data_IF_663836286429
#
_entry.id   IF_663836286429
#
_cell.length_a   1.000
_cell.length_b   1.000
_cell.length_c   1.000
_cell.angle_alpha   90.00
_cell.angle_beta   90.00
_cell.angle_gamma   90.00
#
_symmetry.space_group_name_H-M   'P 1'
#
loop_
_entity.id
_entity.type
_entity.pdbx_description
1 polymer ?
#
# COMPACT_ATOMS: atom_id res chain seq x y z
N UNK A 1 -21.96 28.28 8.03
CA UNK A 1 -23.12 29.01 6.90
C UNK A 1 -21.92 29.09 5.44
N UNK A 2 -20.52 29.36 5.17
CA UNK A 2 -19.88 29.62 4.55
C UNK A 2 -19.29 29.06 3.69
N UNK A 3 -19.56 27.63 4.01
CA UNK A 3 -18.83 26.16 2.89
C UNK A 3 -19.73 25.83 2.10
N UNK A 4 -21.00 26.25 2.10
CA UNK A 4 -22.13 26.09 1.23
C UNK A 4 -22.13 27.04 0.00
N UNK A 5 -21.38 28.38 -0.13
CA UNK A 5 -21.91 28.70 -1.44
C UNK A 5 -20.36 28.72 -2.26
N UNK A 6 -19.83 27.94 -2.12
CA UNK A 6 -18.32 27.70 -3.13
C UNK A 6 -18.88 26.46 -4.14
N UNK A 7 -19.77 25.57 -3.13
CA UNK A 7 -19.71 24.64 -4.81
C UNK A 7 -20.63 24.80 -5.40
N UNK A 8 -21.49 25.80 -5.66
CA UNK A 8 -22.77 26.18 -6.32
C UNK A 8 -22.11 26.67 -7.97
N UNK A 9 -21.04 27.12 -7.55
CA UNK A 9 -20.18 28.28 -8.73
C UNK A 9 -20.13 27.23 -10.13
N UNK A 10 -19.38 25.99 -9.59
CA UNK A 10 -18.60 25.81 -10.40
C UNK A 10 -19.83 24.59 -11.56
N UNK A 11 -20.55 24.02 -10.43
CA UNK A 11 -21.63 22.96 -11.36
C UNK A 11 -22.27 23.59 -12.35
N UNK A 12 -22.34 25.20 -12.73
CA UNK A 12 -23.19 25.63 -13.54
C UNK A 12 -22.14 25.93 -14.58
N UNK A 13 -20.76 25.82 -14.92
CA UNK A 13 -20.25 26.25 -15.80
C UNK A 13 -19.90 24.79 -16.89
N UNK A 14 -20.34 23.47 -16.88
CA UNK A 14 -20.40 22.25 -17.36
C UNK A 14 -21.56 21.45 -17.76
N UNK A 15 -22.72 22.61 -17.92
CA UNK A 15 -23.64 21.93 -18.57
C UNK A 15 -23.90 22.50 -20.32
N UNK A 16 -23.12 23.12 -20.75
CA UNK A 16 -22.94 23.90 -22.21
C UNK A 16 -22.17 23.64 -23.38
N UNK A 17 -22.17 22.08 -23.06
CA UNK A 17 -21.58 21.60 -24.80
C UNK A 17 -22.34 20.30 -24.78
N UNK A 18 -23.11 20.76 -25.78
CA UNK A 18 -23.25 20.13 -27.03
C UNK A 18 -22.99 19.02 -27.65
N UNK A 19 -23.29 17.56 -28.25
CA UNK A 19 -22.62 17.02 -29.20
C UNK A 19 -22.70 17.08 -30.20
N UNK A 20 -21.30 16.53 -31.20
CA UNK A 20 -21.09 16.15 -32.65
C UNK A 20 -19.84 16.16 -32.82
N UNK A 21 -19.95 14.71 -33.32
CA UNK A 21 -18.68 13.84 -34.34
C UNK A 21 -17.46 14.78 -34.76
N UNK A 22 -16.55 14.04 -34.91
CA UNK A 22 -16.23 13.38 -35.70
C UNK A 22 -14.77 12.70 -35.05
N UNK A 23 -14.62 11.02 -35.78
CA UNK A 23 -13.34 10.28 -35.92
C UNK A 23 -12.20 11.11 -37.00
N UNK A 24 -10.68 10.72 -36.11
CA UNK A 24 -10.00 11.32 -37.10
C UNK A 24 -9.02 10.56 -36.58
N UNK A 25 -8.43 9.54 -37.31
CA UNK A 25 -7.28 8.74 -37.03
C UNK A 25 -6.07 9.83 -37.46
N UNK A 26 -5.13 10.14 -36.57
CA UNK A 26 -3.70 10.02 -36.65
C UNK A 26 -2.66 9.40 -36.20
N UNK A 27 -2.22 8.77 -36.74
CA UNK A 27 -1.04 7.75 -36.97
C UNK A 27 0.71 8.48 -36.87
N UNK A 28 0.44 8.67 -35.54
CA UNK A 28 2.22 9.10 -35.42
C UNK A 28 2.95 8.58 -34.73
N UNK A 29 4.19 7.67 -35.14
CA UNK A 29 5.36 7.31 -34.95
C UNK A 29 5.50 7.76 -33.78
N UNK A 30 6.00 7.04 -32.35
CA UNK A 30 6.77 7.49 -31.42
C UNK A 30 7.65 6.93 -31.42
N UNK A 31 9.29 7.42 -31.39
CA UNK A 31 10.57 6.98 -31.23
C UNK A 31 11.02 8.21 -30.24
N UNK A 32 11.09 7.96 -28.98
CA UNK A 32 11.42 8.46 -27.96
C UNK A 32 11.40 7.70 -26.85
N UNK A 33 12.69 7.30 -25.77
CA UNK A 33 12.09 7.01 -24.94
C UNK A 33 12.41 8.08 -23.87
N UNK A 34 11.86 8.17 -23.43
CA UNK A 34 11.37 9.34 -21.66
C UNK A 34 12.47 9.19 -20.88
N UNK A 35 13.60 9.79 -20.45
CA UNK A 35 13.96 9.71 -19.54
C UNK A 35 13.13 10.12 -18.20
N UNK A 36 13.47 8.99 -16.91
CA UNK A 36 12.66 9.00 -15.88
C UNK A 36 12.36 10.67 -15.14
N UNK A 37 11.51 11.48 -15.56
CA UNK A 37 11.53 12.61 -15.05
C UNK A 37 11.77 12.24 -12.96
N UNK A 38 12.75 13.00 -12.88
CA UNK A 38 12.97 13.37 -11.27
C UNK A 38 11.81 13.96 -10.62
N UNK A 39 10.49 13.10 -10.00
CA UNK A 39 9.71 14.05 -9.38
C UNK A 39 10.13 15.11 -8.46
N UNK A 40 9.75 16.57 -9.04
CA UNK A 40 10.61 17.21 -8.43
C UNK A 40 9.01 18.05 -7.60
N UNK A 41 9.35 17.43 -5.88
CA UNK A 41 8.23 18.11 -5.12
C UNK A 41 8.76 19.43 -5.11
N UNK A 42 7.64 20.45 -5.57
CA UNK A 42 7.80 22.16 -5.40
C UNK A 42 8.36 22.32 -3.70
N UNK A 43 9.58 22.81 -3.58
CA UNK A 43 10.04 23.66 -2.67
C UNK A 43 9.19 24.43 -2.30
N UNK A 44 7.52 24.56 -1.95
CA UNK A 44 7.20 25.74 -1.40
C UNK A 44 7.16 25.27 0.60
N UNK A 45 8.20 25.81 0.93
CA UNK A 45 8.44 26.05 2.43
C UNK A 45 7.80 26.36 3.12
N UNK A 46 6.74 26.71 3.65
CA UNK A 46 5.86 27.39 4.40
C UNK A 46 4.76 26.48 4.73
N UNK A 47 4.66 25.66 5.93
CA UNK A 47 3.44 25.17 6.97
C UNK A 47 2.22 24.59 6.68
N UNK A 48 2.55 23.48 5.84
CA UNK A 48 1.51 22.48 5.32
C UNK A 48 2.01 21.14 6.31
N UNK A 49 0.96 21.08 7.54
CA UNK A 49 1.59 19.82 7.89
C UNK A 49 1.41 18.54 6.61
N UNK A 50 2.18 17.71 6.44
CA UNK A 50 2.08 17.01 5.21
C UNK A 50 1.24 15.97 5.42
N UNK A 51 -0.03 15.96 4.93
CA UNK A 51 -1.13 15.14 4.90
C UNK A 51 -0.76 13.61 4.18
N UNK A 52 0.24 12.73 4.18
CA UNK A 52 1.10 12.00 3.64
C UNK A 52 -0.02 10.43 3.50
N UNK A 53 -0.52 10.54 2.68
CA UNK A 53 -1.54 9.43 1.86
C UNK A 53 -0.74 8.71 1.37
N UNK A 54 0.00 7.69 1.73
CA UNK A 54 0.77 7.09 1.00
C UNK A 54 -0.05 5.03 1.31
N UNK A 55 0.38 4.77 -0.12
CA UNK A 55 0.21 3.32 -0.23
C UNK A 55 1.08 2.63 -0.75
N UNK A 56 1.37 0.81 0.09
CA UNK A 56 2.55 0.12 0.19
C UNK A 56 2.11 -0.86 -1.13
N UNK A 57 2.37 -0.99 -2.26
CA UNK A 57 2.55 -2.27 -2.99
C UNK A 57 3.23 -3.48 -3.18
N UNK A 58 3.43 -4.24 -3.69
CA UNK A 58 4.41 -5.85 -3.70
C UNK A 58 3.59 -7.11 -3.28
N UNK A 59 4.81 -7.72 -3.69
CA UNK A 59 4.19 -8.68 -3.45
C UNK A 59 4.03 -9.73 -1.86
N UNK A 60 3.60 -10.67 -1.60
CA UNK A 60 3.48 -11.23 -0.44
C UNK A 60 4.94 -11.92 -0.07
N UNK A 61 5.35 -11.61 1.28
CA UNK A 61 6.96 -11.81 1.44
C UNK A 61 8.12 -10.61 1.31
N UNK A 62 7.73 -9.48 0.33
CA UNK A 62 8.69 -8.65 0.05
C UNK A 62 8.84 -7.42 0.96
N UNK A 63 8.32 -7.36 1.99
CA UNK A 63 8.68 -6.79 3.39
C UNK A 63 7.69 -5.50 3.48
N UNK A 64 6.15 -5.07 2.55
CA UNK A 64 5.48 -3.92 3.11
C UNK A 64 5.34 -3.58 3.85
N UNK A 65 4.99 -4.22 5.11
CA UNK A 65 4.97 -4.11 6.68
C UNK A 65 5.96 -3.63 7.37
N UNK A 66 7.15 -3.95 7.07
CA UNK A 66 8.71 -3.38 7.33
C UNK A 66 9.00 -1.88 7.40
N UNK A 67 8.67 -1.55 5.86
CA UNK A 67 9.11 -0.36 5.38
C UNK A 67 8.46 0.36 5.58
N UNK A 68 7.11 0.16 5.69
CA UNK A 68 5.76 0.93 5.68
C UNK A 68 5.39 1.26 7.57
N UNK A 69 5.76 0.70 8.29
CA UNK A 69 5.82 0.88 9.74
C UNK A 69 7.39 1.74 10.02
N UNK A 70 8.35 1.47 9.55
CA UNK A 70 9.78 2.10 9.72
C UNK A 70 9.22 4.02 9.56
N UNK A 71 8.37 4.37 7.83
CA UNK A 71 7.89 5.28 7.32
C UNK A 71 6.77 5.67 8.47
N UNK A 72 5.95 5.01 8.89
CA UNK A 72 5.13 5.71 9.68
C UNK A 72 5.84 5.93 10.86
N UNK A 73 6.65 5.70 11.44
CA UNK A 73 7.23 6.46 12.57
C UNK A 73 8.24 7.58 12.34
N UNK A 74 8.51 7.37 11.11
CA UNK A 74 9.89 8.48 10.85
C UNK A 74 8.80 9.82 10.11
N UNK A 75 7.33 9.53 9.50
CA UNK A 75 6.70 10.35 9.06
C UNK A 75 5.43 11.10 10.44
N UNK A 76 5.34 9.96 11.12
CA UNK A 76 4.69 10.31 12.35
C UNK A 76 3.34 10.47 12.09
N UNK A 77 2.50 9.34 11.28
CA UNK A 77 1.46 9.12 10.36
C UNK A 77 1.29 7.62 11.09
N UNK A 78 -0.22 7.05 11.28
CA UNK A 78 -0.43 5.96 11.11
C UNK A 78 -0.27 4.74 10.41
N UNK A 79 0.22 3.45 10.26
CA UNK A 79 0.51 2.66 9.40
C UNK A 79 -1.15 1.66 9.74
N UNK A 80 -1.60 1.97 8.55
CA UNK A 80 -2.39 0.83 8.56
C UNK A 80 -2.58 -0.30 7.72
N UNK A 81 -2.30 -1.52 8.16
CA UNK A 81 -1.94 -3.11 7.19
C UNK A 81 -3.75 -3.46 7.19
N UNK A 82 -4.11 -3.62 6.09
CA UNK A 82 -5.41 -4.40 5.75
C UNK A 82 -5.56 -5.85 6.28
N UNK A 83 -4.20 -6.45 6.15
CA UNK A 83 -3.86 -8.00 6.75
C UNK A 83 -4.00 -8.09 8.17
N UNK A 84 -3.88 -7.11 8.86
CA UNK A 84 -3.96 -6.78 10.55
C UNK A 84 -5.57 -6.69 11.03
N UNK A 85 -6.20 -5.42 9.65
CA UNK A 85 -7.44 -5.55 9.91
C UNK A 85 -8.59 -6.80 9.92
N UNK A 86 -8.22 -7.50 8.93
CA UNK A 86 -8.76 -8.88 8.93
C UNK A 86 -8.39 -9.62 9.80
N UNK A 87 -7.47 -9.81 10.24
CA UNK A 87 -7.02 -10.67 11.25
C UNK A 87 -7.78 -10.16 12.77
N UNK A 88 -7.97 -9.06 13.31
CA UNK A 88 -8.51 -8.60 14.20
C UNK A 88 -9.93 -8.86 13.98
N UNK A 89 -10.61 -8.70 12.67
CA UNK A 89 -11.88 -9.82 12.55
C UNK A 89 -11.65 -10.71 12.33
N UNK A 90 -11.13 -11.57 12.60
CA UNK A 90 -10.83 -12.96 12.55
C UNK A 90 -10.96 -13.62 14.32
N UNK A 91 -10.17 -12.72 14.70
CA UNK A 91 -10.07 -12.94 16.22
C UNK A 91 -11.69 -12.38 16.88
N UNK A 92 -12.19 -11.62 16.68
CA UNK A 92 -13.35 -11.71 17.06
C UNK A 92 -14.55 -12.63 17.11
N UNK A 93 -15.50 -12.71 17.54
CA UNK A 93 -16.90 -13.55 18.22
C UNK A 93 -18.10 -12.97 16.52
N UNK A 94 -17.60 -12.42 16.18
CA UNK A 94 -18.74 -11.69 14.94
C UNK A 94 -19.08 -12.83 13.81
N UNK A 95 -20.11 -12.77 13.42
CA UNK A 95 -20.39 -13.73 12.30
C UNK A 95 -19.60 -13.97 10.95
N UNK A 96 -19.11 -12.67 10.99
CA UNK A 96 -17.99 -12.25 9.93
C UNK A 96 -16.93 -13.21 10.13
N UNK A 97 -16.04 -13.81 11.24
CA UNK A 97 -15.48 -14.84 11.33
C UNK A 97 -15.03 -15.81 10.77
N UNK A 98 -15.72 -16.32 10.92
CA UNK A 98 -15.71 -17.81 9.97
C UNK A 98 -15.50 -17.68 8.75
N UNK A 99 -16.38 -17.12 7.72
CA UNK A 99 -16.57 -16.58 6.78
C UNK A 99 -15.14 -16.48 6.41
N UNK A 100 -13.99 -15.38 6.85
CA UNK A 100 -12.81 -14.82 6.67
C UNK A 100 -12.11 -15.99 6.63
N UNK A 101 -12.14 -17.03 8.33
CA UNK A 101 -11.33 -17.83 7.93
C UNK A 101 -10.88 -18.77 7.00
N UNK A 102 -11.94 -19.46 6.62
CA UNK A 102 -12.16 -20.30 5.27
C UNK A 102 -11.05 -19.78 4.20
N UNK A 103 -11.33 -18.30 4.09
CA UNK A 103 -10.80 -17.75 3.03
C UNK A 103 -8.91 -16.91 2.85
N UNK A 104 -9.16 -17.09 3.74
CA UNK A 104 -7.52 -16.43 5.03
C UNK A 104 -6.52 -17.99 4.64
N UNK A 105 -7.30 -19.00 5.15
CA UNK A 105 -6.38 -20.02 5.40
C UNK A 105 -6.26 -21.22 3.64
N UNK A 106 -7.41 -20.64 2.70
CA UNK A 106 -6.83 -21.21 1.59
C UNK A 106 -5.84 -20.09 0.32
N UNK A 107 -5.19 -19.19 1.20
CA UNK A 107 -4.81 -17.99 0.83
C UNK A 107 -5.29 -16.82 -0.71
N UNK A 108 -6.84 -16.70 -0.72
CA UNK A 108 -7.81 -16.50 -0.98
C UNK A 108 -7.80 -14.30 -0.85
N UNK A 109 -8.32 -13.93 -1.58
CA UNK A 109 -8.70 -12.70 -1.32
C UNK A 109 -9.91 -12.49 -0.70
N UNK A 110 -10.13 -11.44 0.07
CA UNK A 110 -11.08 -11.20 0.94
C UNK A 110 -12.19 -10.58 0.10
N UNK A 111 -13.38 -10.46 0.17
CA UNK A 111 -14.18 -9.93 -1.29
C UNK A 111 -14.06 -7.87 -1.11
N UNK A 112 -13.56 -7.21 -1.81
CA UNK A 112 -13.44 -6.18 -2.24
C UNK A 112 -14.46 -5.01 -0.77
N UNK A 113 -15.87 -5.23 -0.50
CA UNK A 113 -16.96 -5.05 -0.07
C UNK A 113 -16.40 -5.02 1.34
N UNK A 114 -16.07 -6.03 2.07
CA UNK A 114 -15.49 -6.47 3.64
C UNK A 114 -14.75 -5.36 3.56
N UNK A 115 -13.34 -5.60 2.83
CA UNK A 115 -12.05 -5.21 2.71
C UNK A 115 -12.43 -3.51 2.73
N UNK A 116 -13.13 -3.10 2.12
CA UNK A 116 -13.34 -1.34 2.02
C UNK A 116 -14.19 -1.01 3.18
N UNK A 117 -14.80 -2.13 4.10
CA UNK A 117 -15.86 -1.68 4.98
C UNK A 117 -14.82 -1.51 6.39
N UNK A 118 -14.03 -2.63 6.33
CA UNK A 118 -13.25 -2.51 7.48
C UNK A 118 -12.25 -0.78 7.39
N UNK A 119 -11.80 -0.85 6.28
CA UNK A 119 -10.78 0.52 6.13
C UNK A 119 -11.17 1.55 6.66
N UNK A 120 -12.79 1.60 6.11
CA UNK A 120 -13.52 2.65 6.35
C UNK A 120 -13.98 3.16 7.53
N UNK A 121 -14.38 1.85 8.39
CA UNK A 121 -13.98 2.13 10.25
C UNK A 121 -12.83 2.42 10.31
N UNK A 122 -11.85 2.04 9.93
CA UNK A 122 -10.23 2.30 10.86
C UNK A 122 -9.90 4.00 10.24
N UNK A 123 -10.28 4.08 9.20
CA UNK A 123 -10.28 5.50 8.60
C UNK A 123 -11.19 6.59 9.50
N UNK A 124 -12.49 5.96 9.43
CA UNK A 124 -13.43 7.42 10.09
C UNK A 124 -12.59 7.35 11.99
N UNK A 125 -12.37 6.19 12.36
CA UNK A 125 -12.20 6.16 13.74
C UNK A 125 -10.69 6.99 13.94
N UNK A 126 -9.55 6.72 13.00
CA UNK A 126 -8.58 7.77 12.89
C UNK A 126 -8.74 9.26 12.91
N UNK A 127 -9.23 9.99 11.94
CA UNK A 127 -10.02 10.99 12.08
C UNK A 127 -10.70 11.77 13.25
N UNK A 128 -11.44 10.74 13.91
CA UNK A 128 -12.29 11.35 15.17
C UNK A 128 -11.07 11.35 16.03
N UNK A 129 -9.67 11.05 15.91
CA UNK A 129 -9.25 10.74 16.94
C UNK A 129 -7.87 11.93 16.69
N UNK A 130 -8.28 12.79 15.56
CA UNK A 130 -7.54 13.62 14.83
C UNK A 130 -6.34 12.99 13.86
N UNK A 131 -5.90 11.67 13.30
CA UNK A 131 -5.03 11.49 13.21
C UNK A 131 -5.35 12.09 11.31
N UNK A 132 -3.67 12.67 11.16
CA UNK A 132 -3.72 13.34 9.59
C UNK A 132 -2.98 12.49 8.98
N UNK A 133 -3.72 11.92 7.94
CA UNK A 133 -2.73 11.17 7.10
C UNK A 133 -2.47 9.78 7.33
N UNK A 134 -2.00 9.04 6.67
CA UNK A 134 -1.67 8.05 7.01
C UNK A 134 -0.81 6.45 5.72
N UNK A 135 -0.07 5.60 6.20
CA UNK A 135 -0.19 4.89 5.26
C UNK A 135 -0.39 3.16 5.42
N UNK A 136 -0.59 3.07 3.54
CA UNK A 136 -1.91 1.96 3.78
C UNK A 136 -0.53 0.64 3.42
N UNK A 137 -0.93 -0.42 4.16
CA UNK A 137 -0.44 -1.77 3.50
C UNK A 137 -1.40 -2.75 3.26
N UNK A 138 -1.05 -3.27 1.73
CA UNK A 138 -1.67 -4.46 1.41
C UNK A 138 -3.13 -4.16 0.75
N UNK A 139 -3.21 -2.53 0.52
CA UNK A 139 -4.53 -2.02 0.25
C UNK A 139 -3.86 -1.02 -1.08
N UNK A 140 -4.60 -1.14 -2.31
CA UNK A 140 -5.63 -1.98 -3.25
C UNK A 140 -4.67 -3.02 -3.29
N UNK A 141 -5.43 -4.49 -3.79
CA UNK A 141 -5.01 -5.49 -4.56
C UNK A 141 -5.90 -5.84 -5.69
N UNK A 142 -6.94 -5.22 -5.83
CA UNK A 142 -7.78 -5.02 -6.97
C UNK A 142 -7.74 -3.78 -7.82
N UNK A 143 -8.14 -3.95 -9.45
CA UNK A 143 -8.48 -2.09 -10.07
C UNK A 143 -9.52 -1.88 -9.05
N UNK A 144 -10.63 -2.61 -8.58
CA UNK A 144 -11.52 -1.89 -8.18
C UNK A 144 -11.59 -1.38 -6.91
N UNK A 145 -10.95 -1.74 -5.95
CA UNK A 145 -10.17 -1.22 -4.75
C UNK A 145 -9.38 -0.37 -5.21
N UNK A 146 -8.32 0.08 -6.02
CA UNK A 146 -7.60 0.82 -6.54
C UNK A 146 -8.55 2.40 -6.72
N UNK A 147 -9.52 2.42 -7.66
CA UNK A 147 -10.69 2.99 -8.21
C UNK A 147 -10.99 3.60 -6.93
N UNK A 148 -11.54 3.06 -6.05
CA UNK A 148 -12.50 3.52 -4.71
C UNK A 148 -11.56 4.28 -3.91
N UNK A 149 -10.17 4.05 -3.88
CA UNK A 149 -9.25 5.11 -3.74
C UNK A 149 -8.97 6.60 -4.33
N UNK A 150 -9.55 6.14 -5.32
CA UNK A 150 -9.71 7.75 -6.00
C UNK A 150 -10.48 8.70 -6.52
N UNK A 151 -11.44 7.87 -6.43
CA UNK A 151 -12.92 8.43 -6.86
C UNK A 151 -13.61 9.63 -6.10
N UNK A 152 -13.73 10.78 -6.26
CA UNK A 152 -14.50 11.72 -5.85
C UNK A 152 -16.16 11.34 -5.85
N UNK A 153 -17.05 10.92 -5.06
CA UNK A 153 -18.19 10.65 -4.21
C UNK A 153 -19.34 10.62 -5.50
N UNK A 154 -19.09 11.21 -7.06
CA UNK A 154 -19.99 11.54 -7.53
C UNK A 154 -20.45 10.24 -8.51
N UNK A 155 -19.65 9.25 -8.87
CA UNK A 155 -19.68 8.46 -9.58
C UNK A 155 -20.33 7.18 -8.68
N UNK A 156 -19.67 6.75 -7.34
CA UNK A 156 -20.04 5.52 -6.95
C UNK A 156 -21.78 5.22 -6.47
N UNK A 157 -22.59 5.86 -6.60
CA UNK A 157 -23.56 6.20 -6.22
C UNK A 157 -24.65 5.15 -6.94
N UNK A 158 -24.44 5.10 -8.26
CA UNK A 158 -24.35 4.42 -9.13
C UNK A 158 -24.29 2.55 -9.07
N UNK A 159 -23.46 2.23 -8.84
CA UNK A 159 -23.09 1.43 -8.16
C UNK A 159 -23.01 0.10 -7.28
N UNK A 160 -23.57 0.90 -6.34
CA UNK A 160 -23.37 0.32 -4.67
C UNK A 160 -24.83 0.52 -3.78
N UNK A 161 -25.23 -0.29 -3.21
CA UNK A 161 -26.47 0.14 -2.27
C UNK A 161 -26.21 1.58 -1.85
N UNK A 162 -27.01 2.58 -2.11
CA UNK A 162 -27.32 3.68 -1.17
C UNK A 162 -26.71 4.36 0.13
N UNK A 163 -27.09 3.09 1.01
CA UNK A 163 -27.13 2.92 2.35
C UNK A 163 -25.56 2.65 2.93
N UNK A 164 -24.77 1.86 1.88
CA UNK A 164 -23.10 1.28 1.82
C UNK A 164 -22.18 2.60 1.44
N UNK A 165 -22.51 3.30 0.39
CA UNK A 165 -22.05 4.08 -0.82
C UNK A 165 -22.01 5.64 0.55
N UNK A 166 -22.72 5.92 1.03
CA UNK A 166 -22.66 7.19 1.93
C UNK A 166 -21.49 7.34 3.04
N UNK A 167 -21.81 6.57 4.06
CA UNK A 167 -21.00 5.87 4.92
C UNK A 167 -19.35 5.92 4.82
N UNK A 168 -19.50 4.92 3.39
CA UNK A 168 -17.42 4.66 3.07
C UNK A 168 -17.24 5.93 2.28
N UNK A 169 -17.77 7.06 1.71
CA UNK A 169 -17.18 8.08 0.97
C UNK A 169 -16.65 8.91 1.01
N UNK A 170 -17.46 9.11 2.81
CA UNK A 170 -16.86 10.46 3.17
C UNK A 170 -15.41 10.68 3.55
N UNK A 171 -14.99 9.78 3.56
CA UNK A 171 -13.45 10.18 4.52
C UNK A 171 -12.40 9.17 3.21
N UNK A 172 -12.63 8.86 2.01
CA UNK A 172 -11.15 8.12 0.93
C UNK A 172 -11.01 9.28 -0.03
N UNK A 173 -9.50 9.76 0.91
CA UNK A 173 -8.86 11.01 0.64
C UNK A 173 -7.93 10.75 -0.60
N UNK A 174 -7.26 11.79 -2.00
CA UNK A 174 -6.55 11.76 -2.73
C UNK A 174 -4.83 10.72 -2.54
N UNK A 175 -4.60 9.62 -2.79
CA UNK A 175 -3.89 8.96 -2.54
C UNK A 175 -2.21 10.10 -3.45
N UNK A 176 -1.53 10.65 -2.56
CA UNK A 176 -0.27 10.79 -2.86
C UNK A 176 0.50 9.80 -3.91
N UNK A 177 0.91 8.70 -3.07
CA UNK A 177 1.92 8.20 -3.55
C UNK A 177 1.66 6.67 -3.38
N UNK A 178 2.36 5.88 -4.09
CA UNK A 178 2.44 4.44 -4.37
C UNK A 178 3.84 3.83 -4.22
N UNK A 179 3.96 3.57 -3.71
CA UNK A 179 5.07 2.57 -3.13
C UNK A 179 5.59 0.93 -4.33
N UNK A 180 5.81 0.55 -4.99
CA UNK A 180 5.71 -0.51 -5.36
C UNK A 180 7.00 -1.05 -4.96
N UNK A 181 7.60 -2.29 -4.13
CA UNK A 181 8.34 -2.78 -3.62
C UNK A 181 8.46 -4.29 -4.13
N UNK A 182 9.45 -4.28 -5.44
CA UNK A 182 10.09 -5.21 -5.65
C UNK A 182 11.06 -6.51 -5.24
N UNK A 183 10.98 -7.28 -5.38
CA UNK A 183 12.16 -8.33 -5.06
C UNK A 183 11.96 -9.78 -5.97
N UNK A 184 13.24 -10.47 -6.19
CA UNK A 184 12.82 -11.64 -6.86
C UNK A 184 12.39 -12.78 -5.95
N UNK A 185 11.89 -13.39 -7.20
CA UNK A 185 10.55 -14.62 -6.27
C UNK A 185 11.21 -15.61 -5.44
N UNK A 186 12.33 -16.26 -5.72
CA UNK A 186 13.31 -17.17 -5.13
C UNK A 186 13.36 -16.26 -3.55
N UNK A 187 13.54 -15.13 -3.27
CA UNK A 187 13.63 -14.32 -2.20
C UNK A 187 12.51 -14.36 -1.49
N UNK A 188 11.39 -13.74 -2.26
CA UNK A 188 10.03 -13.84 -1.35
C UNK A 188 9.60 -15.26 -0.98
N UNK A 189 9.40 -16.54 -1.81
CA UNK A 189 9.51 -17.79 -1.18
C UNK A 189 10.00 -18.35 0.74
N UNK A 190 11.23 -17.73 0.60
CA UNK A 190 12.15 -17.95 1.52
C UNK A 190 11.40 -17.01 2.70
N UNK A 191 11.26 -15.73 2.41
CA UNK A 191 10.63 -14.44 3.34
C UNK A 191 9.07 -15.22 3.93
N UNK A 192 8.60 -15.50 2.95
CA UNK A 192 7.43 -15.66 3.58
C UNK A 192 7.66 -16.38 4.75
N UNK A 193 8.57 -17.70 4.32
CA UNK A 193 8.36 -19.17 5.46
C UNK A 193 9.13 -19.18 6.16
N UNK A 194 10.24 -18.09 6.55
CA UNK A 194 11.06 -17.48 7.26
C UNK A 194 10.64 -16.31 8.37
N UNK A 195 9.24 -15.97 8.12
CA UNK A 195 8.38 -14.63 9.07
C UNK A 195 8.21 -15.64 10.18
N UNK A 196 8.61 -14.59 11.23
CA UNK A 196 8.01 -14.79 12.42
C UNK A 196 7.26 -13.84 13.25
N UNK A 197 6.45 -13.64 13.84
CA UNK A 197 6.06 -12.63 14.93
C UNK A 197 5.76 -12.67 16.03
N UNK A 198 6.06 -11.57 17.14
CA UNK A 198 6.18 -11.54 18.53
C UNK A 198 4.68 -11.83 18.95
N UNK A 199 4.08 -12.29 20.22
CA UNK A 199 2.70 -12.60 20.18
C UNK A 199 2.47 -11.27 21.17
N UNK A 200 3.51 -11.09 21.68
CA UNK A 200 3.55 -10.30 22.75
C UNK A 200 3.40 -8.46 22.21
N UNK A 201 4.19 -8.66 21.06
CA UNK A 201 4.07 -7.19 20.56
C UNK A 201 3.89 -6.79 19.32
N UNK A 202 3.47 -8.32 19.05
CA UNK A 202 3.09 -8.19 17.34
C UNK A 202 4.27 -7.82 16.72
N UNK A 203 5.62 -7.40 16.98
CA UNK A 203 6.54 -6.91 15.51
C UNK A 203 7.27 -8.11 14.35
N UNK A 204 7.61 -7.91 14.10
CA UNK A 204 7.79 -8.96 12.79
C UNK A 204 8.55 -8.99 12.55
N UNK A 205 9.66 -10.34 12.65
CA UNK A 205 10.61 -10.64 12.41
C UNK A 205 11.00 -11.99 11.08
N UNK A 206 12.35 -12.41 11.02
CA UNK A 206 12.33 -13.07 9.74
C UNK A 206 13.98 -13.94 10.04
N UNK A 207 13.21 -15.27 10.13
CA UNK A 207 14.77 -16.15 10.54
C UNK A 207 15.33 -16.56 9.24
N UNK A 208 14.71 -16.14 7.93
CA UNK A 208 15.35 -16.86 6.80
C UNK A 208 16.64 -16.31 6.19
N UNK A 209 17.74 -16.66 6.07
CA UNK A 209 18.98 -15.99 5.58
C UNK A 209 18.83 -16.51 4.09
N UNK A 210 19.03 -15.60 2.94
CA UNK A 210 19.04 -15.76 1.29
C UNK A 210 20.04 -14.92 0.65
N UNK A 211 20.87 -16.08 0.24
CA UNK A 211 21.81 -16.15 -0.52
C UNK A 211 21.92 -16.02 -1.98
N UNK A 212 21.46 -15.59 -2.56
CA UNK A 212 21.00 -15.50 -4.05
C UNK A 212 22.38 -15.17 -5.41
N UNK A 213 23.12 -16.21 -5.80
CA UNK A 213 24.25 -15.57 -6.73
C UNK A 213 23.47 -15.07 -8.26
N UNK A 214 24.39 -13.86 -7.98
CA UNK A 214 24.34 -13.67 -10.07
C UNK A 214 24.34 -13.88 -10.38
N UNK A 215 23.16 -14.37 -11.74
CA UNK A 215 23.34 -14.90 -12.95
C UNK A 215 22.71 -14.25 -14.10
N UNK A 216 22.80 -14.60 -15.35
CA UNK A 216 22.16 -13.84 -16.88
C UNK A 216 22.20 -12.67 -16.30
N UNK A 217 23.43 -11.77 -15.76
CA UNK A 217 23.41 -10.33 -15.70
C UNK A 217 22.39 -9.78 -14.79
N UNK A 218 21.36 -10.73 -14.23
CA UNK A 218 20.89 -10.34 -12.69
C UNK A 218 22.22 -10.05 -11.67
N UNK A 219 22.32 -9.13 -10.51
CA UNK A 219 22.75 -8.82 -9.57
C UNK A 219 22.60 -10.06 -8.38
N UNK A 220 23.70 -10.51 -8.07
CA UNK A 220 23.34 -11.30 -6.71
C UNK A 220 22.70 -10.32 -5.64
N UNK A 221 21.79 -11.38 -4.52
CA UNK A 221 21.51 -10.49 -3.30
C UNK A 221 21.60 -11.22 -2.44
N UNK A 222 21.79 -10.48 -1.09
CA UNK A 222 22.32 -11.09 0.53
C UNK A 222 21.65 -10.36 1.17
N UNK A 223 20.32 -11.33 2.06
CA UNK A 223 19.75 -10.78 2.96
C UNK A 223 20.08 -11.57 4.43
N UNK A 224 20.62 -10.69 5.22
CA UNK A 224 20.81 -11.51 6.98
C UNK A 224 19.25 -11.85 7.43
N UNK A 225 19.37 -13.01 8.09
CA UNK A 225 18.14 -12.67 8.95
C UNK A 225 17.80 -11.44 10.00
N UNK A 226 16.49 -11.24 10.45
CA UNK A 226 16.12 -10.00 10.97
C UNK A 226 15.80 -10.72 12.11
N UNK A 227 16.50 -10.94 13.01
CA UNK A 227 16.17 -11.52 14.15
C UNK A 227 15.73 -10.85 15.70
N UNK A 228 14.94 -11.44 16.41
CA UNK A 228 14.16 -10.67 17.65
C UNK A 228 15.35 -10.35 18.52
N UNK A 229 15.34 -9.25 19.53
CA UNK A 229 16.24 -9.16 20.69
C UNK A 229 15.56 -10.10 21.66
N UNK A 230 16.00 -10.63 22.68
CA UNK A 230 16.04 -11.57 23.87
C UNK A 230 14.74 -11.55 24.25
N UNK A 231 13.98 -10.42 24.52
CA UNK A 231 12.47 -10.36 24.84
C UNK A 231 11.87 -10.96 23.96
N UNK A 232 11.75 -11.15 22.88
CA UNK A 232 11.01 -11.87 21.95
C UNK A 232 11.29 -13.01 21.53
N UNK A 233 12.51 -13.67 21.45
CA UNK A 233 12.85 -14.72 20.84
C UNK A 233 12.07 -15.94 21.39
N UNK A 234 11.76 -16.10 22.81
CA UNK A 234 11.18 -17.35 22.98
C UNK A 234 9.25 -17.14 22.49
N UNK A 235 8.93 -15.86 21.72
CA UNK A 235 7.77 -15.80 22.08
C UNK A 235 6.72 -15.49 20.48
N UNK A 236 7.94 -16.03 19.76
CA UNK A 236 8.20 -16.11 17.81
C UNK A 236 6.85 -17.16 18.14
N UNK A 237 5.87 -16.94 16.83
CA UNK A 237 5.28 -17.54 16.54
C UNK A 237 5.12 -17.84 14.88
N UNK A 238 4.48 -18.06 14.20
CA UNK A 238 4.17 -18.66 12.15
C UNK A 238 3.44 -17.88 12.30
N UNK A 239 2.10 -17.22 11.06
CA UNK A 239 1.08 -17.40 10.62
C UNK A 239 0.46 -18.32 10.39
N UNK A 240 -0.90 -18.52 10.00
CA UNK A 240 -1.58 -19.69 9.44
C UNK A 240 -1.56 -19.64 8.07
N UNK A 241 -1.40 -18.74 7.67
CA UNK A 241 -1.18 -18.31 6.02
C UNK A 241 0.41 -18.66 5.39
N UNK A 242 1.43 -18.72 6.76
CA UNK A 242 2.73 -18.73 6.08
C UNK A 242 2.76 -20.25 5.81
N UNK A 243 2.52 -21.07 5.39
CA UNK A 243 2.57 -21.98 4.58
C UNK A 243 3.08 -22.45 3.03
N UNK A 244 3.82 -23.00 2.69
CA UNK A 244 4.35 -23.44 0.80
C UNK A 244 3.14 -23.16 -0.18
N UNK A 245 2.40 -24.15 0.29
CA UNK A 245 0.95 -23.66 -0.61
C UNK A 245 0.34 -22.64 -0.34
N UNK A 246 -0.18 -22.20 0.55
CA UNK A 246 -0.96 -20.62 0.46
C UNK A 246 0.15 -19.87 0.17
N UNK A 247 1.19 -20.25 0.38
CA UNK A 247 2.33 -18.46 -0.07
C UNK A 247 2.30 -18.74 -1.64
N UNK A 248 2.52 -20.03 -2.06
CA UNK A 248 2.34 -19.96 -4.08
C UNK A 248 1.14 -19.56 -4.86
N UNK A 249 0.24 -20.06 -3.43
CA UNK A 249 -1.21 -19.32 -4.05
C UNK A 249 -1.00 -17.96 -4.26
N UNK A 250 -0.78 -17.52 -2.95
CA UNK A 250 -0.51 -15.85 -2.75
C UNK A 250 -0.25 -15.44 -3.78
N UNK A 251 1.12 -15.96 -3.81
CA UNK A 251 2.07 -15.04 -5.21
C UNK A 251 1.26 -15.14 -6.73
N UNK A 252 0.66 -16.41 -6.95
CA UNK A 252 -0.09 -16.19 -8.14
C UNK A 252 -1.46 -15.58 -8.37
N UNK A 253 -2.17 -15.02 -7.16
CA UNK A 253 -3.22 -14.22 -7.19
C UNK A 253 -2.61 -12.71 -7.41
N UNK A 254 -1.19 -12.45 -6.50
CA UNK A 254 -0.91 -11.25 -6.75
C UNK A 254 -0.14 -11.52 -7.92
N UNK A 255 0.23 -11.67 -9.03
CA UNK A 255 0.66 -11.94 -10.51
C UNK A 255 -0.91 -11.77 -11.29
N UNK A 256 -1.71 -12.04 -10.78
CA UNK A 256 -2.89 -11.75 -11.71
C UNK A 256 -3.32 -10.35 -11.35
N UNK A 257 -3.83 -10.13 -10.32
CA UNK A 257 -4.09 -9.17 -9.99
C UNK A 257 -3.75 -8.06 -9.95
N UNK A 258 -2.44 -8.02 -9.76
CA UNK A 258 -1.82 -6.73 -9.45
C UNK A 258 -1.14 -5.89 -10.70
N UNK A 259 -0.79 -6.34 -11.85
CA UNK A 259 -0.37 -5.78 -12.99
C UNK A 259 -1.51 -4.52 -13.13
N UNK A 260 -3.02 -4.78 -13.42
CA UNK A 260 -3.74 -3.71 -13.49
C UNK A 260 -3.61 -2.66 -12.50
N UNK A 261 -3.57 -2.58 -11.53
CA UNK A 261 -3.30 -1.48 -10.39
C UNK A 261 -2.01 -1.13 -10.17
N UNK A 262 -1.04 -1.62 -10.37
CA UNK A 262 0.23 -0.88 -10.80
C UNK A 262 0.15 0.32 -12.26
N UNK A 263 -0.18 -0.34 -13.32
CA UNK A 263 -0.92 0.56 -14.52
C UNK A 263 -2.05 1.57 -13.86
N UNK A 264 -2.64 1.39 -13.08
CA UNK A 264 -3.64 2.36 -12.87
C UNK A 264 -2.91 3.54 -12.20
N UNK A 265 -1.91 3.21 -11.58
CA UNK A 265 -1.33 4.53 -10.25
C UNK A 265 0.18 4.89 -11.56
N UNK A 266 0.52 3.67 -12.29
CA UNK A 266 1.74 4.28 -13.11
C UNK A 266 1.03 5.26 -13.82
N UNK A 267 -0.31 5.20 -14.59
CA UNK A 267 -0.93 6.00 -15.73
C UNK A 267 -0.99 7.55 -15.33
N UNK A 268 -1.12 7.63 -13.92
CA UNK A 268 -1.47 8.59 -12.97
C UNK A 268 -0.17 9.70 -12.48
N UNK A 269 1.27 9.53 -12.84
CA UNK A 269 1.82 9.18 -12.33
C UNK A 269 2.62 9.26 -10.38
N UNK A 270 1.65 8.26 -10.17
CA UNK A 270 1.72 8.13 -8.63
C UNK A 270 2.25 6.63 -8.21
N UNK A 271 3.12 6.00 -9.04
CA UNK A 271 4.33 4.77 -8.64
C UNK A 271 5.38 4.97 -8.95
N UNK A 272 6.15 4.80 -7.79
CA UNK A 272 6.81 4.33 -7.71
C UNK A 272 7.28 3.29 -7.55
N UNK A 273 8.00 2.70 -8.33
CA UNK A 273 8.58 1.20 -8.67
C UNK A 273 10.33 1.27 -7.50
N UNK A 274 10.14 0.11 -6.43
CA UNK A 274 11.39 0.24 -6.27
C UNK A 274 12.12 -1.07 -5.67
N UNK A 275 12.95 -1.53 -6.47
CA UNK A 275 13.88 -2.57 -5.84
C UNK A 275 14.33 -2.80 -5.33
N UNK A 276 14.51 -3.65 -4.30
CA UNK A 276 14.98 -4.06 -2.98
C UNK A 276 16.45 -4.95 -3.29
N UNK A 277 17.32 -4.05 -3.28
CA UNK A 277 18.94 -4.51 -3.73
C UNK A 277 19.13 -5.45 -2.36
N UNK A 278 18.69 -5.45 -1.59
CA UNK A 278 19.29 -6.40 -0.20
C UNK A 278 18.30 -6.24 1.19
N UNK A 279 19.11 -6.21 2.29
CA UNK A 279 18.23 -6.65 3.51
C UNK A 279 18.11 -5.15 3.63
N UNK A 280 17.63 -4.86 4.87
CA UNK A 280 16.69 -3.65 5.37
C UNK A 280 18.65 -2.69 5.50
N UNK A 281 19.41 -2.88 6.05
CA UNK A 281 20.65 -1.85 6.02
C UNK A 281 20.80 -0.91 4.20
N UNK A 282 20.94 -2.07 3.46
CA UNK A 282 21.03 -1.75 1.62
C UNK A 282 19.96 -1.02 1.15
N UNK A 283 18.51 -1.56 1.94
CA UNK A 283 17.37 -0.86 0.98
C UNK A 283 16.80 0.36 1.44
N UNK A 284 17.58 0.51 2.84
CA UNK A 284 16.55 1.63 3.84
C UNK A 284 16.98 3.02 3.20
N UNK A 285 18.14 3.07 3.66
CA UNK A 285 18.92 4.07 2.93
C UNK A 285 18.65 4.93 1.62
N UNK A 286 18.75 3.75 0.38
CA UNK A 286 18.47 4.04 -0.55
C UNK A 286 16.82 4.29 -0.92
N UNK A 287 15.64 3.44 -0.24
CA UNK A 287 14.76 4.25 0.07
C UNK A 287 13.83 5.45 -0.16
N UNK A 288 14.82 5.82 1.07
CA UNK A 288 14.76 7.12 1.99
C UNK A 288 15.26 7.90 0.79
N UNK A 289 16.04 8.12 0.05
CA UNK A 289 16.75 8.65 -0.87
C UNK A 289 15.92 8.81 -2.33
N UNK A 290 15.03 8.05 -2.52
CA UNK A 290 14.21 7.92 -3.40
C UNK A 290 12.98 8.78 -2.87
N UNK A 291 12.88 8.74 -2.17
CA UNK A 291 11.37 9.32 -1.30
C UNK A 291 12.21 10.85 -1.18
N UNK A 292 13.33 11.58 -1.48
CA UNK A 292 13.82 12.67 -0.74
C UNK A 292 13.62 12.75 1.06
N UNK A 293 13.65 11.76 2.01
CA UNK A 293 13.58 11.83 2.54
C UNK A 293 15.09 11.72 3.86
N UNK A 294 16.20 11.37 3.52
CA UNK A 294 17.37 11.44 4.03
C UNK A 294 17.78 12.33 4.67
N UNK A 295 17.49 13.56 5.01
CA UNK A 295 17.42 14.74 5.58
C UNK A 295 16.67 14.14 7.16
N UNK A 296 15.63 13.70 7.19
CA UNK A 296 14.29 13.77 7.70
C UNK A 296 15.19 12.61 9.02
N UNK A 297 15.45 11.30 8.91
CA UNK A 297 16.13 10.39 9.25
C UNK A 297 17.69 10.88 10.15
N UNK A 298 18.52 11.73 9.68
CA UNK A 298 19.49 12.29 10.34
C UNK A 298 18.95 13.33 11.65
N UNK A 299 18.60 14.00 11.27
CA UNK A 299 17.67 14.92 12.26
C UNK A 299 16.86 14.66 13.26
N UNK A 300 16.30 13.00 12.89
CA UNK A 300 15.63 12.54 14.51
C UNK A 300 16.52 11.90 15.15
N UNK A 301 17.38 10.93 14.54
CA UNK A 301 18.85 10.58 15.07
C UNK A 301 19.99 11.14 15.88
N UNK A 302 19.98 12.90 15.42
CA UNK A 302 20.28 14.04 16.53
C UNK A 302 19.32 14.47 17.01
N UNK A 303 18.32 14.51 17.76
CA UNK A 303 17.49 14.37 18.50
C UNK A 303 17.14 13.82 19.46
N UNK A 304 17.75 12.62 19.55
CA UNK A 304 17.78 11.30 20.45
C UNK A 304 19.05 10.65 21.13
#
# INVERSE_FOLDING_TARGET
MAVLSRLTTRARQLLSLSPVSSLAYITRTLTTTPNPKTLSFSQDSKDRERNVQWVFLGCPGVGKGTYASRLSNLLNVPHIATGDLVREELASSGPLASQLSEIVNQGKLVSDEIIINLLSKRLGAGEARGESGFILDGFPRTLRQAQVLLTDISWFTVLVPKELAVEILEGVTDIDLVINLKLQEEALLAKCLGRRICSECGANYNIASIDIKGENGRPGMYMAPLLPPPGCAQKLITRSDDTEPVVKERLRIYNEMSLPVEEFYRSRGKLLEFDLPGGIPESWPKLLQALNLDDLEVKQSAAA
#
